data_IF_563633341834
#
_entry.id   IF_563633341834
#
_cell.length_a   1.000
_cell.length_b   1.000
_cell.length_c   1.000
_cell.angle_alpha   90.00
_cell.angle_beta   90.00
_cell.angle_gamma   90.00
#
_symmetry.space_group_name_H-M   'P 1'
#
loop_
_entity.id
_entity.type
_entity.pdbx_description
1 polymer ?
#
# COMPACT_ATOMS: atom_id res chain seq x y z
N UNK A 1 39.29 59.51 27.96
CA UNK A 1 38.72 58.37 27.18
C UNK A 1 37.79 59.05 26.50
N UNK A 2 37.75 59.61 25.57
CA UNK A 2 36.43 59.82 24.69
C UNK A 2 35.55 59.12 23.66
N UNK A 3 34.50 58.81 24.34
CA UNK A 3 33.34 57.85 23.73
C UNK A 3 32.84 58.57 22.51
N UNK A 4 33.47 58.07 21.49
CA UNK A 4 32.65 58.12 19.83
C UNK A 4 31.53 57.62 19.49
N UNK A 5 30.50 58.07 20.03
CA UNK A 5 28.88 57.98 19.14
C UNK A 5 28.96 57.86 17.85
N UNK A 6 28.41 56.46 17.51
CA UNK A 6 28.14 56.54 16.21
C UNK A 6 27.13 56.91 15.68
N UNK A 7 26.66 57.96 14.35
CA UNK A 7 25.31 58.05 13.76
C UNK A 7 24.35 57.21 13.53
N UNK A 8 23.38 56.53 14.00
CA UNK A 8 22.50 55.82 13.74
C UNK A 8 21.95 56.19 12.43
N UNK A 9 21.86 55.17 11.28
CA UNK A 9 21.57 55.65 9.93
C UNK A 9 19.75 54.91 10.02
N UNK A 10 18.70 55.92 9.97
CA UNK A 10 17.50 55.95 9.51
C UNK A 10 17.63 55.30 8.28
N UNK A 11 17.26 54.23 8.01
CA UNK A 11 16.77 54.33 6.62
C UNK A 11 15.56 55.02 6.10
N UNK A 12 15.80 56.04 5.36
CA UNK A 12 14.54 56.84 4.86
C UNK A 12 13.89 55.93 3.97
N UNK A 13 12.56 55.10 4.32
CA UNK A 13 11.96 54.62 3.51
C UNK A 13 10.96 55.52 2.20
N UNK A 14 11.46 55.55 1.02
CA UNK A 14 10.79 56.55 0.07
C UNK A 14 9.49 56.02 -0.23
N UNK A 15 8.39 56.10 -0.11
CA UNK A 15 7.21 56.26 -0.10
C UNK A 15 7.02 56.96 -1.54
N UNK A 16 7.61 56.53 -2.71
CA UNK A 16 7.45 56.46 -4.23
C UNK A 16 5.28 56.02 -4.32
N UNK A 17 4.95 56.43 -4.30
CA UNK A 17 3.48 55.91 -4.99
C UNK A 17 3.40 55.46 -6.49
N UNK A 18 2.94 54.57 -6.81
CA UNK A 18 2.98 53.83 -7.70
C UNK A 18 2.26 54.88 -9.17
N UNK A 19 3.18 54.98 -10.39
CA UNK A 19 2.37 55.70 -11.34
C UNK A 19 1.46 55.19 -11.91
N UNK A 20 0.52 55.76 -12.97
CA UNK A 20 -0.29 55.52 -13.62
C UNK A 20 -0.68 53.96 -14.59
N UNK A 21 0.49 54.62 -15.34
CA UNK A 21 1.07 53.37 -16.08
C UNK A 21 1.66 52.40 -15.78
N UNK A 22 2.77 52.31 -14.09
CA UNK A 22 2.88 51.11 -13.62
C UNK A 22 1.53 50.52 -13.33
N UNK A 23 0.86 50.89 -12.99
CA UNK A 23 -0.66 50.18 -12.67
C UNK A 23 -1.24 49.57 -13.73
N UNK A 24 -1.60 50.35 -14.90
CA UNK A 24 -1.66 49.86 -16.08
C UNK A 24 -0.93 48.48 -16.52
N UNK A 25 -0.01 48.65 -16.60
CA UNK A 25 1.15 47.30 -17.07
C UNK A 25 1.29 46.35 -15.80
N UNK A 26 1.31 46.04 -14.46
CA UNK A 26 0.91 45.15 -13.27
C UNK A 26 -0.30 44.70 -13.24
N UNK A 27 -1.82 45.53 -13.57
CA UNK A 27 -3.11 44.94 -14.62
C UNK A 27 -3.07 44.12 -15.52
N UNK A 28 -1.80 44.63 -16.39
CA UNK A 28 -2.01 43.54 -17.77
C UNK A 28 -1.15 42.26 -17.55
N UNK A 29 0.19 42.61 -16.53
CA UNK A 29 0.91 41.32 -16.34
C UNK A 29 -0.51 40.43 -15.28
N UNK A 30 -1.03 40.64 -14.42
CA UNK A 30 -2.15 40.11 -13.61
C UNK A 30 -2.89 39.42 -14.63
N UNK A 31 -3.30 40.14 -15.47
CA UNK A 31 -4.38 39.44 -16.73
C UNK A 31 -4.01 38.23 -17.35
N UNK A 32 -2.74 38.62 -17.54
CA UNK A 32 -1.77 37.22 -18.70
C UNK A 32 -2.02 35.95 -17.34
N UNK A 33 -1.74 36.38 -16.64
CA UNK A 33 -1.13 35.38 -15.33
C UNK A 33 -2.57 34.66 -15.37
N UNK A 34 -3.38 35.23 -14.73
CA UNK A 34 -4.77 34.85 -14.43
C UNK A 34 -5.15 33.89 -16.33
N UNK A 35 -4.92 34.25 -17.35
CA UNK A 35 -5.92 33.42 -18.34
C UNK A 35 -5.10 32.05 -18.50
N UNK A 36 -3.92 31.80 -17.49
CA UNK A 36 -3.08 30.30 -17.14
C UNK A 36 -4.01 29.54 -16.26
N UNK A 37 -4.07 29.88 -15.20
CA UNK A 37 -5.25 29.13 -13.78
C UNK A 37 -6.09 28.31 -14.68
N UNK A 38 -7.25 28.38 -15.63
CA UNK A 38 -8.40 27.58 -15.40
C UNK A 38 -7.43 26.27 -16.22
N UNK A 39 -6.58 26.26 -16.96
CA UNK A 39 -5.74 25.18 -17.99
C UNK A 39 -5.09 24.43 -16.48
N UNK A 40 -4.37 24.59 -15.78
CA UNK A 40 -3.74 24.08 -14.50
C UNK A 40 -4.76 23.22 -13.85
N UNK A 41 -6.17 24.37 -13.11
CA UNK A 41 -7.67 23.59 -12.49
C UNK A 41 -8.00 22.26 -13.49
N UNK A 42 -8.31 22.25 -14.94
CA UNK A 42 -8.79 21.51 -15.54
C UNK A 42 -7.77 19.91 -15.59
N UNK A 43 -6.88 20.82 -15.92
CA UNK A 43 -6.06 19.08 -15.47
C UNK A 43 -5.59 18.26 -14.15
N UNK A 44 -6.06 19.30 -13.17
CA UNK A 44 -6.00 18.69 -12.11
C UNK A 44 -7.12 17.94 -11.32
N UNK A 45 -8.35 18.30 -12.46
CA UNK A 45 -9.78 17.90 -11.72
C UNK A 45 -10.22 16.70 -12.91
N UNK A 46 -9.53 16.56 -13.93
CA UNK A 46 -9.60 16.05 -15.16
C UNK A 46 -9.12 14.28 -14.99
N UNK A 47 -8.01 14.24 -14.19
CA UNK A 47 -8.25 13.02 -13.76
C UNK A 47 -8.91 11.88 -13.73
N UNK A 48 -9.13 11.03 -14.57
CA UNK A 48 -10.32 9.96 -14.35
C UNK A 48 -9.96 9.24 -12.83
N UNK A 49 -11.21 8.43 -12.46
CA UNK A 49 -11.16 7.21 -11.17
C UNK A 49 -10.25 6.14 -12.62
N UNK A 50 -10.13 6.28 -13.11
CA UNK A 50 -9.15 5.22 -14.12
C UNK A 50 -8.16 4.72 -13.52
N UNK A 51 -7.68 5.59 -12.80
CA UNK A 51 -6.18 6.18 -12.09
C UNK A 51 -6.55 4.62 -10.47
N UNK A 52 -7.50 4.67 -9.92
CA UNK A 52 -8.17 3.64 -9.03
C UNK A 52 -7.74 2.21 -9.62
N UNK A 53 -8.55 1.76 -10.18
CA UNK A 53 -8.22 0.51 -11.16
C UNK A 53 -6.62 0.04 -11.58
N UNK A 54 -6.37 1.00 -12.32
CA UNK A 54 -5.07 0.99 -12.22
C UNK A 54 -4.04 -0.12 -11.43
N UNK A 55 -4.43 1.53 -10.16
CA UNK A 55 -3.78 0.70 -9.17
C UNK A 55 -3.65 -0.20 -8.30
N UNK A 56 -5.11 -0.30 -8.55
CA UNK A 56 -5.54 -1.96 -7.65
C UNK A 56 -5.13 -3.02 -8.46
N UNK A 57 -5.26 -3.11 -9.74
CA UNK A 57 -4.45 -4.24 -10.48
C UNK A 57 -2.84 -4.00 -9.74
N UNK A 58 -2.28 -2.75 -9.51
CA UNK A 58 -0.88 -2.75 -8.95
C UNK A 58 -0.45 -3.51 -7.60
N UNK A 59 -1.14 -3.36 -7.13
CA UNK A 59 -1.37 -3.52 -5.84
C UNK A 59 -1.45 -5.18 -5.11
N UNK A 60 -2.57 -5.56 -6.11
CA UNK A 60 -3.02 -6.92 -6.43
C UNK A 60 -1.65 -7.58 -6.94
N UNK A 61 -0.99 -7.20 -7.57
CA UNK A 61 -0.39 -7.79 -8.49
C UNK A 61 1.62 -7.72 -7.09
N UNK A 62 1.53 -7.34 -6.57
CA UNK A 62 2.48 -6.57 -5.13
C UNK A 62 2.03 -7.93 -4.43
N UNK A 63 0.75 -7.89 -3.97
CA UNK A 63 -0.37 -8.73 -2.60
C UNK A 63 1.13 -10.38 -3.50
N UNK A 64 0.28 -10.61 -4.62
CA UNK A 64 0.33 -12.02 -5.29
C UNK A 64 1.82 -12.33 -5.49
N UNK A 65 2.49 -11.80 -6.21
CA UNK A 65 3.65 -12.00 -5.87
C UNK A 65 4.57 -12.43 -5.01
N UNK A 66 4.18 -11.54 -3.59
CA UNK A 66 4.96 -11.51 -2.28
C UNK A 66 4.18 -13.07 -2.01
N UNK A 67 2.90 -13.09 -2.09
CA UNK A 67 2.62 -14.66 -1.33
C UNK A 67 2.73 -16.01 -2.33
N UNK A 68 3.34 -15.63 -3.23
CA UNK A 68 3.17 -16.57 -4.69
C UNK A 68 4.77 -17.18 -3.87
N UNK A 69 5.84 -16.17 -3.83
CA UNK A 69 7.19 -16.17 -3.42
C UNK A 69 7.54 -16.65 -2.05
N UNK A 70 6.49 -16.56 -1.34
CA UNK A 70 6.43 -17.05 0.29
C UNK A 70 6.05 -18.47 -0.38
N UNK A 71 5.02 -18.78 -0.83
CA UNK A 71 4.28 -20.13 -0.49
C UNK A 71 5.28 -21.35 -1.63
N UNK A 72 5.65 -20.57 -2.70
CA UNK A 72 6.87 -21.31 -3.53
C UNK A 72 8.25 -21.83 -3.14
N UNK A 73 8.72 -20.86 -2.11
CA UNK A 73 9.85 -21.15 -0.86
C UNK A 73 9.63 -22.02 0.07
N UNK A 74 8.36 -21.82 0.59
CA UNK A 74 8.32 -22.44 2.01
C UNK A 74 8.32 -24.09 1.90
N UNK A 75 9.01 -24.55 2.91
CA UNK A 75 9.41 -26.08 2.96
C UNK A 75 8.26 -26.74 3.54
N UNK A 76 7.38 -26.05 4.50
CA UNK A 76 6.48 -26.38 5.14
C UNK A 76 5.28 -25.71 4.91
N UNK A 77 3.84 -25.76 4.48
CA UNK A 77 2.79 -25.49 4.71
C UNK A 77 1.89 -26.03 5.67
N UNK A 78 1.27 -25.42 6.46
CA UNK A 78 0.09 -25.86 7.28
C UNK A 78 -1.31 -25.33 7.15
N UNK A 79 -2.08 -26.67 6.90
CA UNK A 79 -3.55 -25.92 7.05
C UNK A 79 -4.13 -26.18 8.46
N UNK A 80 -4.79 -25.57 8.59
CA UNK A 80 -5.49 -25.39 9.89
C UNK A 80 -6.69 -24.31 9.65
N UNK A 81 -8.21 -25.63 9.71
CA UNK A 81 -9.41 -25.49 9.08
C UNK A 81 -8.94 -24.31 7.71
N UNK A 82 -9.54 -22.90 8.01
CA UNK A 82 -9.74 -21.88 6.99
C UNK A 82 -7.90 -21.28 6.67
N UNK A 83 -7.51 -21.27 8.01
CA UNK A 83 -6.30 -20.85 8.23
C UNK A 83 -5.03 -21.12 7.14
N UNK A 84 -3.96 -20.72 6.09
CA UNK A 84 -2.90 -21.21 5.85
C UNK A 84 -1.74 -20.31 6.19
N UNK A 85 -1.10 -21.56 7.16
CA UNK A 85 0.32 -21.06 7.39
C UNK A 85 1.50 -21.34 6.78
N UNK A 86 2.23 -20.32 6.32
CA UNK A 86 3.31 -20.67 5.27
C UNK A 86 4.80 -20.69 6.04
N UNK A 87 5.54 -21.49 6.01
CA UNK A 87 6.85 -21.17 6.93
C UNK A 87 7.65 -19.95 6.22
N UNK A 88 7.96 -19.41 7.70
CA UNK A 88 9.15 -18.21 6.87
C UNK A 88 10.28 -19.13 6.50
N UNK A 89 10.79 -18.72 5.62
CA UNK A 89 12.44 -18.86 4.83
C UNK A 89 13.16 -18.49 5.48
N UNK A 90 13.44 -17.46 6.37
CA UNK A 90 14.72 -16.52 6.88
C UNK A 90 14.60 -16.81 8.16
N UNK A 91 13.49 -17.24 8.66
CA UNK A 91 13.31 -18.36 9.94
C UNK A 91 12.16 -19.29 10.35
N UNK A 92 13.02 -20.38 9.98
CA UNK A 92 11.73 -21.65 9.86
C UNK A 92 11.14 -21.46 11.52
N UNK A 93 11.19 -21.18 12.16
CA UNK A 93 10.41 -21.26 13.46
C UNK A 93 9.25 -20.50 13.14
N UNK A 94 9.27 -20.20 12.28
CA UNK A 94 7.63 -18.66 12.06
C UNK A 94 6.86 -19.17 11.45
N UNK A 95 6.04 -19.07 11.18
CA UNK A 95 4.82 -18.91 10.04
C UNK A 95 4.19 -17.61 10.04
N UNK A 96 4.27 -17.31 8.54
CA UNK A 96 3.34 -16.12 8.02
C UNK A 96 1.41 -16.72 8.19
N UNK A 97 0.87 -16.18 8.91
CA UNK A 97 -0.77 -15.97 8.35
C UNK A 97 -1.19 -14.87 7.79
N UNK A 98 -1.93 -14.46 6.67
CA UNK A 98 -2.43 -13.75 6.43
C UNK A 98 -3.77 -13.11 6.69
N UNK A 99 -4.50 -11.83 7.11
CA UNK A 99 -5.62 -11.85 8.19
C UNK A 99 -6.03 -10.66 7.37
N UNK A 100 -7.07 -10.58 7.31
CA UNK A 100 -8.20 -9.14 6.89
C UNK A 100 -8.55 -8.95 8.18
N UNK A 101 -7.97 -7.33 8.78
CA UNK A 101 -8.98 -6.39 9.60
C UNK A 101 -10.19 -5.85 8.63
N UNK A 102 -11.50 -6.60 9.66
CA UNK A 102 -12.57 -6.43 8.69
C UNK A 102 -13.02 -4.86 9.15
N UNK A 103 -12.67 -4.07 10.33
CA UNK A 103 -12.62 -2.94 10.51
C UNK A 103 -12.19 -1.38 9.90
N UNK A 104 -10.59 -2.18 9.91
CA UNK A 104 -9.67 -1.08 8.78
C UNK A 104 -9.56 -1.04 7.21
N UNK A 105 -10.34 -2.29 7.07
CA UNK A 105 -9.51 -2.71 5.76
C UNK A 105 -8.29 -2.93 5.10
N UNK A 106 -7.76 -3.02 6.11
CA UNK A 106 -6.12 -3.63 5.88
C UNK A 106 -6.08 -5.19 5.88
N UNK A 107 -5.34 -5.78 4.75
CA UNK A 107 -4.71 -7.13 4.99
C UNK A 107 -3.10 -6.94 5.59
N UNK A 108 -3.25 -7.72 6.76
CA UNK A 108 -2.05 -8.09 7.23
C UNK A 108 -1.29 -9.49 7.33
N UNK A 109 0.49 -9.56 7.37
CA UNK A 109 0.83 -10.68 7.27
C UNK A 109 1.32 -10.90 8.78
N UNK A 110 0.97 -11.67 9.48
CA UNK A 110 1.02 -11.70 10.82
C UNK A 110 1.74 -13.38 11.23
N UNK A 111 2.76 -12.78 11.96
CA UNK A 111 3.76 -14.14 12.72
C UNK A 111 3.69 -14.67 13.47
N UNK A 112 3.52 -15.96 13.56
CA UNK A 112 2.97 -17.57 14.39
C UNK A 112 4.53 -18.33 14.56
N UNK A 113 4.60 -18.68 15.98
CA UNK A 113 5.52 -19.45 16.53
C UNK A 113 5.52 -20.84 15.42
N UNK A 114 5.97 -21.80 14.95
CA UNK A 114 5.53 -23.19 15.02
C UNK A 114 4.54 -24.30 15.88
N UNK A 115 4.42 -23.33 16.66
CA UNK A 115 3.57 -23.68 17.88
C UNK A 115 1.74 -23.11 17.57
N UNK A 116 1.80 -22.46 16.66
CA UNK A 116 0.77 -21.31 16.05
C UNK A 116 0.13 -20.61 17.33
N UNK A 117 1.14 -19.73 17.72
CA UNK A 117 1.09 -19.13 18.78
C UNK A 117 1.76 -17.81 18.22
N UNK A 118 0.70 -16.73 18.56
CA UNK A 118 0.81 -15.16 17.73
C UNK A 118 2.57 -14.93 18.63
N UNK A 119 3.28 -14.17 18.13
CA UNK A 119 4.46 -13.49 17.93
C UNK A 119 4.27 -12.24 19.20
N UNK A 120 4.57 -12.06 20.04
CA UNK A 120 4.33 -11.09 21.09
C UNK A 120 4.26 -9.37 20.54
N UNK A 121 6.10 -9.35 19.66
CA UNK A 121 6.65 -8.07 19.33
C UNK A 121 6.71 -8.08 17.98
N UNK A 122 6.24 -7.63 16.82
CA UNK A 122 6.55 -7.22 15.59
C UNK A 122 5.96 -8.06 14.79
N UNK A 123 5.21 -9.09 14.66
CA UNK A 123 4.19 -9.75 14.81
C UNK A 123 3.82 -9.05 13.15
N UNK A 124 3.21 -8.15 13.40
CA UNK A 124 1.83 -7.86 12.51
C UNK A 124 2.93 -6.78 11.57
N UNK A 125 2.64 -6.88 10.24
CA UNK A 125 3.05 -6.37 8.93
C UNK A 125 1.69 -5.94 7.66
N UNK A 126 1.82 -4.53 7.93
CA UNK A 126 1.13 -4.61 6.87
C UNK A 126 1.05 -4.93 5.63
N UNK A 127 0.23 -5.55 4.41
CA UNK A 127 0.90 -5.83 3.41
C UNK A 127 -0.09 -5.06 2.71
N UNK A 128 -1.34 -4.52 2.72
CA UNK A 128 -2.45 -3.74 1.75
C UNK A 128 -3.10 -3.33 2.49
N UNK A 129 -3.65 -1.94 1.50
CA UNK A 129 -5.14 -1.46 2.10
C UNK A 129 -5.79 -1.18 1.29
N UNK A 130 -6.71 -0.73 2.27
CA UNK A 130 -8.25 -0.74 1.29
C UNK A 130 -9.05 -2.09 0.85
N UNK A 131 -8.65 -3.24 1.14
CA UNK A 131 -9.11 -4.07 0.96
C UNK A 131 -10.31 -4.70 1.60
N UNK A 132 -11.40 -5.16 0.98
CA UNK A 132 -12.93 -5.28 0.95
C UNK A 132 -12.79 -6.73 1.61
N UNK A 133 -12.53 -7.58 0.30
CA UNK A 133 -12.23 -9.14 1.16
C UNK A 133 -11.09 -9.77 0.47
N UNK A 134 -10.30 -11.02 0.85
CA UNK A 134 -9.12 -11.48 1.03
C UNK A 134 -9.45 -12.95 1.14
N UNK A 135 -9.47 -13.91 0.77
CA UNK A 135 -9.27 -15.09 0.92
C UNK A 135 -7.84 -16.08 0.27
N UNK A 136 -6.94 -17.06 0.83
CA UNK A 136 -6.15 -17.52 0.50
C UNK A 136 -6.41 -19.33 0.73
N UNK A 137 -6.90 -20.03 0.09
CA UNK A 137 -7.12 -21.61 0.05
C UNK A 137 -7.02 -22.20 -0.74
N UNK A 138 -6.20 -23.35 0.13
CA UNK A 138 -5.86 -24.62 -0.91
C UNK A 138 -6.75 -25.31 -1.81
N UNK A 139 -6.77 -25.59 -2.57
CA UNK A 139 -7.16 -26.35 -3.35
C UNK A 139 -7.28 -27.95 -3.15
N UNK A 140 -8.72 -28.65 -3.24
CA UNK A 140 -8.63 -29.75 -2.74
C UNK A 140 -8.40 -30.79 -4.13
N UNK A 141 -7.64 -32.04 -4.21
CA UNK A 141 -8.28 -32.96 -4.40
C UNK A 141 -8.40 -34.24 -3.93
N UNK A 142 -9.96 -34.67 -4.15
CA UNK A 142 -10.28 -35.72 -3.17
C UNK A 142 -10.61 -34.87 -2.00
N UNK A 143 -9.56 -35.83 -0.79
CA UNK A 143 -9.63 -35.41 0.56
C UNK A 143 -8.22 -34.95 1.02
N UNK A 144 -7.38 -34.23 -0.10
CA UNK A 144 -6.00 -34.13 0.10
C UNK A 144 -5.64 -32.56 -0.73
N UNK A 145 -5.01 -31.57 -0.06
CA UNK A 145 -4.55 -30.51 -0.70
C UNK A 145 -3.38 -30.95 -2.04
N UNK A 146 -4.02 -30.35 -3.03
CA UNK A 146 -3.44 -30.52 -4.19
C UNK A 146 -1.96 -29.57 -4.90
N UNK A 147 -1.61 -29.09 -3.98
CA UNK A 147 -0.21 -28.04 -3.88
C UNK A 147 -0.91 -26.71 -4.80
N UNK A 148 -2.08 -26.45 -5.28
CA UNK A 148 -1.83 -25.14 -5.56
C UNK A 148 -3.17 -24.49 -4.80
N UNK A 149 -3.06 -23.30 -4.67
CA UNK A 149 -3.59 -22.20 -3.92
C UNK A 149 -4.23 -21.10 -4.70
N UNK A 150 -5.64 -21.12 -4.17
CA UNK A 150 -6.46 -20.04 -4.68
C UNK A 150 -6.20 -18.49 -3.78
N UNK A 151 -5.72 -17.39 -4.57
CA UNK A 151 -5.58 -16.11 -4.10
C UNK A 151 -6.67 -15.18 -4.24
N UNK A 152 -7.57 -14.91 -4.18
CA UNK A 152 -9.02 -13.83 -4.19
C UNK A 152 -8.53 -12.40 -3.30
N UNK A 153 -8.99 -11.75 -3.99
CA UNK A 153 -9.14 -10.27 -3.11
C UNK A 153 -10.09 -9.30 -4.07
N UNK A 154 -10.65 -8.25 -3.25
CA UNK A 154 -11.54 -7.84 -3.67
C UNK A 154 -11.34 -6.30 -3.02
N UNK A 155 -10.97 -4.64 -3.35
CA UNK A 155 -10.49 -3.86 -3.03
C UNK A 155 -12.31 -2.44 -2.87
N UNK A 156 -12.10 -1.82 -1.62
CA UNK A 156 -12.97 -0.96 -1.30
C UNK A 156 -13.46 -0.05 -2.65
N UNK A 157 -14.25 -0.12 -2.67
CA UNK A 157 -15.48 0.53 -4.05
C UNK A 157 -14.53 0.05 -5.11
N UNK A 158 -14.49 -0.82 -5.14
CA UNK A 158 -14.09 -1.65 -6.37
C UNK A 158 -14.74 -2.93 -6.70
N UNK A 159 -15.54 -2.66 -7.93
CA UNK A 159 -16.77 -3.96 -7.74
C UNK A 159 -15.94 -5.33 -8.68
N UNK A 160 -14.78 -4.97 -8.83
CA UNK A 160 -13.77 -6.22 -9.69
C UNK A 160 -12.99 -7.44 -8.49
N UNK A 161 -13.35 -8.37 -9.09
CA UNK A 161 -12.68 -9.41 -7.79
C UNK A 161 -11.24 -10.00 -8.78
N UNK A 162 -10.25 -9.69 -7.97
CA UNK A 162 -8.90 -10.11 -8.33
C UNK A 162 -8.63 -12.00 -8.09
N UNK A 163 -8.39 -12.35 -8.90
CA UNK A 163 -7.98 -13.72 -8.65
C UNK A 163 -7.21 -14.53 -9.23
N UNK A 164 -6.24 -15.20 -8.69
CA UNK A 164 -4.99 -16.03 -9.11
C UNK A 164 -4.71 -17.37 -8.67
N UNK A 165 -4.03 -18.38 -9.37
CA UNK A 165 -3.73 -19.33 -9.01
C UNK A 165 -1.60 -19.16 -8.51
N UNK A 166 -1.66 -20.22 -7.53
CA UNK A 166 -0.46 -19.71 -6.96
C UNK A 166 -0.02 -21.58 -6.59
N UNK A 167 0.61 -22.34 -7.58
CA UNK A 167 1.22 -23.54 -7.47
C UNK A 167 2.37 -23.44 -6.74
N UNK A 168 2.62 -24.48 -5.90
CA UNK A 168 3.58 -24.87 -4.97
C UNK A 168 4.42 -26.01 -5.48
N UNK A 169 5.00 -26.06 -6.64
CA UNK A 169 5.58 -27.53 -6.86
C UNK A 169 6.37 -28.07 -5.71
N UNK A 170 7.12 -27.94 -5.05
CA UNK A 170 8.14 -28.17 -4.44
C UNK A 170 7.62 -29.26 -3.09
N UNK A 171 6.20 -29.63 -2.67
CA UNK A 171 5.89 -30.80 -2.00
C UNK A 171 4.32 -30.86 -1.90
N UNK A 172 3.63 -31.25 -2.78
CA UNK A 172 2.56 -31.67 -1.85
C UNK A 172 2.12 -32.60 -0.73
N UNK A 173 3.54 -32.98 -0.47
CA UNK A 173 3.95 -33.67 0.72
C UNK A 173 4.64 -33.03 2.03
N UNK A 174 5.03 -31.91 2.20
CA UNK A 174 4.84 -30.73 2.83
C UNK A 174 3.73 -29.73 3.44
N UNK A 175 2.76 -30.06 2.53
CA UNK A 175 1.15 -29.47 3.49
C UNK A 175 0.84 -30.64 4.44
N UNK A 176 0.86 -29.89 5.64
CA UNK A 176 0.47 -30.69 7.04
C UNK A 176 -0.75 -30.60 7.08
N UNK A 177 -1.80 -30.98 7.23
CA UNK A 177 -3.08 -31.16 7.61
C UNK A 177 -3.28 -30.86 8.84
N UNK A 178 -3.65 -30.07 9.83
CA UNK A 178 -4.05 -29.88 11.24
C UNK A 178 -5.65 -30.26 11.47
N UNK A 179 -5.82 -31.36 11.61
CA UNK A 179 -7.01 -31.72 12.30
C UNK A 179 -7.77 -30.73 13.48
N UNK A 180 -8.71 -30.40 14.13
CA UNK A 180 -8.56 -29.91 15.57
C UNK A 180 -9.02 -31.12 16.50
#
# INVERSE_FOLDING_TARGET
MQHRRQPKQTKRQSQRGMTLIELLITLAVMGLMLSILPNFIAVFTKIPKASSARTHVQEFRHVHLFIEKTIRTADTIVIDGENVYVQDMETPKYYDLYTLSPSTHMLYRDKYYDTFVPLSNGFRSQLDAEVAAFELAPEWQDDAPNGRFRLKMQYTGDPEIYETEIYAPKHAQSITLRTP
#
